data_IF_637153819157
#
_entry.id   IF_637153819157
#
_cell.length_a   1.000
_cell.length_b   1.000
_cell.length_c   1.000
_cell.angle_alpha   90.00
_cell.angle_beta   90.00
_cell.angle_gamma   90.00
#
_symmetry.space_group_name_H-M   'P 1'
#
loop_
_entity.id
_entity.type
_entity.pdbx_description
1 polymer ?
#
# COMPACT_ATOMS: atom_id res chain seq x y z
N UNK A 1 16.80 -20.91 -4.53
CA UNK A 1 17.88 -19.72 -4.60
C UNK A 1 17.77 -18.16 -5.00
N UNK A 2 17.47 -17.40 -4.01
CA UNK A 2 17.28 -15.59 -4.70
C UNK A 2 18.46 -15.29 -5.81
N UNK A 3 17.81 -14.92 -6.32
CA UNK A 3 18.66 -14.29 -8.01
C UNK A 3 19.43 -13.31 -7.40
N UNK A 4 20.81 -13.12 -7.23
CA UNK A 4 21.98 -12.54 -6.78
C UNK A 4 21.45 -10.40 -7.27
N UNK A 5 20.54 -10.34 -8.07
CA UNK A 5 20.24 -8.70 -8.20
C UNK A 5 18.73 -8.95 -7.12
N UNK A 6 18.14 -9.78 -6.50
CA UNK A 6 16.91 -9.48 -5.56
C UNK A 6 17.40 -8.40 -4.59
N UNK A 7 16.48 -7.23 -4.56
CA UNK A 7 16.11 -6.70 -3.38
C UNK A 7 15.54 -7.11 -2.34
N UNK A 8 15.70 -6.87 -0.79
CA UNK A 8 15.24 -7.16 0.32
C UNK A 8 14.94 -6.31 0.50
N UNK A 9 13.20 -6.28 1.02
CA UNK A 9 12.19 -5.35 1.37
C UNK A 9 12.88 -5.01 2.71
N UNK A 10 12.73 -3.28 2.76
CA UNK A 10 13.94 -2.83 4.07
C UNK A 10 12.59 -2.21 5.61
N UNK A 11 11.75 -3.18 5.57
CA UNK A 11 10.60 -2.53 6.81
C UNK A 11 11.17 -1.95 7.59
N UNK A 12 10.15 -0.88 7.94
CA UNK A 12 10.97 -0.07 9.07
C UNK A 12 12.09 1.21 8.62
N UNK A 13 12.99 0.91 7.45
CA UNK A 13 13.91 1.95 7.13
C UNK A 13 13.71 1.91 5.65
N UNK A 14 12.61 2.17 4.71
CA UNK A 14 12.47 2.67 3.68
C UNK A 14 11.64 1.49 2.54
N UNK A 15 10.91 1.09 2.79
CA UNK A 15 9.92 -0.14 2.21
C UNK A 15 8.23 0.92 2.13
N UNK A 16 7.93 0.37 0.95
CA UNK A 16 7.09 0.87 0.63
C UNK A 16 5.62 0.52 1.93
N UNK A 17 5.37 -0.61 2.92
CA UNK A 17 4.79 -0.55 3.85
C UNK A 17 5.29 0.14 4.87
N UNK A 18 6.15 1.10 4.55
CA UNK A 18 6.23 2.61 6.11
C UNK A 18 5.64 3.92 5.47
N UNK A 19 5.13 3.59 4.17
CA UNK A 19 4.09 4.56 3.62
C UNK A 19 2.77 5.23 4.60
N UNK A 20 1.46 4.33 5.17
CA UNK A 20 0.58 4.32 5.94
C UNK A 20 1.15 5.09 7.18
N UNK A 21 2.26 4.56 7.84
CA UNK A 21 2.79 5.19 9.35
C UNK A 21 3.36 6.75 8.54
N UNK A 22 3.86 6.49 7.91
CA UNK A 22 4.63 7.98 7.58
C UNK A 22 3.47 9.16 7.51
N UNK A 23 2.29 8.78 6.80
CA UNK A 23 1.16 9.78 7.01
C UNK A 23 0.61 9.91 8.20
N UNK A 24 0.46 8.78 8.55
CA UNK A 24 -0.05 9.06 9.72
C UNK A 24 0.81 10.00 10.71
N UNK A 25 2.15 9.78 11.23
CA UNK A 25 2.89 10.59 12.17
C UNK A 25 2.71 12.14 10.99
N UNK A 26 3.26 12.42 9.91
CA UNK A 26 2.91 13.55 8.97
C UNK A 26 1.56 14.34 9.67
N UNK A 27 0.25 14.04 9.65
CA UNK A 27 -1.10 14.40 10.12
C UNK A 27 -0.98 14.57 11.21
N UNK A 28 -0.42 13.73 12.45
CA UNK A 28 -1.18 13.56 13.64
C UNK A 28 0.12 14.15 14.73
N UNK A 29 1.32 13.97 14.69
CA UNK A 29 2.74 14.03 15.07
C UNK A 29 3.06 12.45 15.90
N UNK A 30 2.77 11.58 15.76
CA UNK A 30 2.24 10.49 16.81
C UNK A 30 3.13 9.52 16.05
N UNK A 31 3.61 8.50 16.76
CA UNK A 31 4.46 7.54 16.55
C UNK A 31 5.48 7.86 15.91
N UNK A 32 6.56 6.83 15.39
CA UNK A 32 7.97 6.80 14.90
C UNK A 32 8.30 7.65 13.83
N UNK A 33 9.47 8.14 14.00
CA UNK A 33 9.83 9.14 12.27
C UNK A 33 9.61 7.98 11.35
N UNK A 34 8.67 8.47 10.14
CA UNK A 34 8.83 8.03 8.81
C UNK A 34 9.45 7.81 7.59
N UNK A 35 9.27 7.66 6.32
CA UNK A 35 10.11 7.60 5.24
C UNK A 35 10.66 9.08 5.41
N UNK A 36 9.46 10.25 5.29
CA UNK A 36 9.87 11.47 5.09
C UNK A 36 9.35 12.22 6.77
N UNK A 37 10.40 13.32 7.20
CA UNK A 37 9.65 13.63 8.31
C UNK A 37 8.70 15.27 8.23
N UNK A 38 8.50 15.90 9.34
CA UNK A 38 7.51 16.96 9.25
C UNK A 38 6.52 16.57 9.66
N UNK A 39 5.74 18.09 9.76
CA UNK A 39 4.27 17.89 10.50
C UNK A 39 3.27 18.96 9.43
N UNK A 40 2.20 18.03 8.55
CA UNK A 40 1.32 18.90 7.46
C UNK A 40 -0.58 18.64 8.05
N UNK A 41 -1.22 20.16 7.88
CA UNK A 41 -2.33 19.94 8.08
C UNK A 41 -2.96 19.18 7.23
N UNK A 42 -2.66 18.96 5.83
CA UNK A 42 -2.96 17.90 4.89
C UNK A 42 -1.83 16.86 4.30
N UNK A 43 -2.57 16.10 3.74
CA UNK A 43 -1.53 15.22 3.09
C UNK A 43 -2.54 14.53 2.14
N UNK A 44 -1.43 14.38 0.68
CA UNK A 44 -2.61 14.48 -0.30
C UNK A 44 -1.29 12.51 -0.95
N UNK A 45 -1.94 11.90 -1.32
CA UNK A 45 -1.34 10.44 -1.58
C UNK A 45 -2.08 9.94 -2.92
N UNK A 46 -0.76 10.46 -4.11
CA UNK A 46 -0.96 9.80 -5.25
C UNK A 46 -0.38 8.17 -5.43
N UNK A 47 -1.65 7.35 -5.34
CA UNK A 47 -0.66 6.02 -5.38
C UNK A 47 -1.11 5.36 -7.10
N UNK A 48 0.36 5.36 -7.54
CA UNK A 48 0.44 4.97 -8.98
C UNK A 48 1.27 3.71 -8.99
N UNK A 49 -0.20 2.70 -9.90
CA UNK A 49 0.60 1.09 -9.45
C UNK A 49 1.71 0.98 -10.81
N UNK A 50 2.08 -0.30 -10.55
CA UNK A 50 3.66 -0.65 -11.52
C UNK A 50 4.44 0.93 -11.74
N UNK A 51 4.63 2.02 -11.63
CA UNK A 51 5.39 2.79 -12.07
C UNK A 51 6.46 3.04 -10.71
N UNK A 52 7.30 2.49 -11.03
CA UNK A 52 7.92 2.51 -9.75
C UNK A 52 9.72 2.46 -10.30
N UNK A 53 10.49 2.91 -9.38
CA UNK A 53 11.92 3.49 -9.79
C UNK A 53 12.82 2.97 -10.81
N UNK A 54 12.62 1.98 -11.57
CA UNK A 54 13.51 1.55 -12.87
C UNK A 54 12.04 2.64 -13.82
N UNK A 55 11.27 2.41 -13.60
CA UNK A 55 10.26 3.78 -14.57
C UNK A 55 10.87 4.91 -14.37
N UNK A 56 11.34 5.48 -13.27
CA UNK A 56 11.33 7.13 -12.75
C UNK A 56 12.78 7.50 -13.15
N UNK A 57 13.76 6.53 -12.61
CA UNK A 57 15.08 7.18 -12.34
C UNK A 57 15.54 7.44 -13.71
N UNK A 58 15.33 7.01 -15.10
CA UNK A 58 16.21 7.11 -16.34
C UNK A 58 15.04 8.05 -17.19
N UNK A 59 14.18 8.35 -16.44
CA UNK A 59 13.39 9.21 -17.12
C UNK A 59 13.09 10.70 -16.60
N UNK A 60 13.60 10.74 -15.19
CA UNK A 60 13.01 12.03 -14.19
C UNK A 60 13.86 13.59 -15.02
N UNK A 61 15.23 13.24 -15.63
CA UNK A 61 15.76 14.16 -16.15
C UNK A 61 14.88 15.04 -17.61
N UNK A 62 14.63 13.75 -18.48
CA UNK A 62 13.66 14.03 -19.52
C UNK A 62 12.30 14.55 -19.94
N UNK A 63 11.77 14.08 -18.76
CA UNK A 63 10.42 14.71 -18.49
C UNK A 63 10.31 15.85 -17.24
N UNK A 64 9.78 16.83 -18.18
CA UNK A 64 9.60 18.10 -17.37
C UNK A 64 8.62 18.35 -15.77
N UNK A 65 7.49 17.37 -15.80
CA UNK A 65 6.82 16.82 -14.75
C UNK A 65 7.79 15.98 -13.75
N UNK A 66 8.57 14.80 -14.33
CA UNK A 66 9.30 13.92 -13.08
C UNK A 66 10.47 15.15 -12.51
N UNK A 67 11.34 15.98 -13.56
CA UNK A 67 11.84 16.98 -12.92
C UNK A 67 11.76 17.48 -11.93
N UNK A 68 10.56 18.08 -12.12
CA UNK A 68 9.71 19.35 -11.03
C UNK A 68 10.03 18.49 -9.68
N UNK A 69 10.08 17.14 -9.51
CA UNK A 69 9.53 16.90 -8.53
C UNK A 69 11.42 16.79 -7.72
N UNK A 70 12.09 16.11 -8.57
CA UNK A 70 13.47 16.90 -8.41
C UNK A 70 14.53 17.88 -7.83
N UNK A 71 13.17 19.10 -8.04
CA UNK A 71 13.87 20.52 -8.44
C UNK A 71 13.21 21.27 -7.33
N UNK A 72 11.58 20.76 -7.06
CA UNK A 72 10.66 20.96 -5.92
C UNK A 72 10.19 20.56 -4.62
N UNK A 73 10.77 19.43 -4.70
CA UNK A 73 10.29 18.14 -3.94
C UNK A 73 11.66 17.29 -3.16
N UNK A 74 11.21 16.35 -2.84
CA UNK A 74 11.82 15.03 -2.29
C UNK A 74 11.77 13.94 -2.98
N UNK A 75 12.75 13.44 -3.94
CA UNK A 75 12.66 12.01 -4.45
C UNK A 75 13.49 11.05 -3.08
N UNK A 76 12.92 9.95 -3.18
CA UNK A 76 13.41 8.78 -2.31
C UNK A 76 13.20 7.79 -3.08
N UNK A 77 13.92 6.88 -3.21
CA UNK A 77 13.98 5.27 -3.33
C UNK A 77 13.52 4.67 -2.06
N UNK A 78 12.64 3.57 -2.15
CA UNK A 78 12.00 2.69 -1.55
C UNK A 78 11.99 1.20 -1.86
N UNK A 79 11.86 0.02 -1.11
CA UNK A 79 11.71 -0.87 -1.55
C UNK A 79 10.54 -1.37 -1.68
N UNK A 80 9.62 -2.00 -2.73
CA UNK A 80 8.10 -2.82 -2.38
C UNK A 80 8.11 -3.36 -1.19
N UNK A 81 7.45 -4.10 -0.54
CA UNK A 81 7.27 -4.98 0.15
C UNK A 81 6.92 -6.91 -0.59
N UNK A 82 7.21 -7.32 0.26
CA UNK A 82 7.05 -8.79 -0.20
C UNK A 82 5.68 -9.65 0.66
N UNK A 83 5.24 -9.80 -0.63
CA UNK A 83 5.11 -9.94 -2.04
C UNK A 83 4.66 -8.36 -2.59
N UNK A 84 5.26 -8.43 -3.88
CA UNK A 84 5.21 -7.26 -4.26
C UNK A 84 4.00 -6.78 -5.30
N UNK A 85 2.77 -7.77 -5.20
CA UNK A 85 1.72 -7.55 -6.14
C UNK A 85 0.92 -6.08 -6.01
N UNK A 86 -0.26 -5.81 -6.40
CA UNK A 86 -1.18 -4.88 -6.61
C UNK A 86 -2.22 -5.17 -4.84
N UNK A 87 -2.50 -6.38 -5.27
CA UNK A 87 -3.36 -6.64 -3.99
C UNK A 87 -2.56 -6.48 -2.49
N UNK A 88 -1.58 -7.15 -2.28
CA UNK A 88 -1.00 -6.44 -1.11
C UNK A 88 -0.34 -5.00 -1.23
N UNK A 89 0.14 -4.27 -1.74
CA UNK A 89 0.17 -2.87 -1.85
C UNK A 89 -1.07 -2.17 -1.45
N UNK A 90 -2.19 -2.58 -2.09
CA UNK A 90 -3.33 -1.90 -2.12
C UNK A 90 -3.67 -2.45 -0.95
N UNK A 91 -3.79 -3.12 -0.41
CA UNK A 91 -4.15 -3.82 0.98
C UNK A 91 -3.24 -2.69 2.16
N UNK A 92 -1.69 -3.37 2.11
CA UNK A 92 -1.38 -2.16 3.02
C UNK A 92 -1.64 -0.79 2.99
N UNK A 93 -2.10 0.06 2.29
CA UNK A 93 -2.11 1.14 1.83
C UNK A 93 -3.60 1.53 3.15
N UNK A 94 -5.12 0.56 2.69
CA UNK A 94 -6.07 0.45 3.02
C UNK A 94 -5.73 -0.13 5.17
N UNK A 95 -4.95 -1.04 5.43
CA UNK A 95 -5.51 -1.31 6.58
C UNK A 95 -3.72 -0.69 7.65
N UNK A 96 -2.61 -0.68 6.94
CA UNK A 96 -1.90 -0.07 7.56
C UNK A 96 -0.71 -1.22 8.02
N UNK A 97 -1.21 -2.20 7.61
CA UNK A 97 -0.45 -3.58 7.61
C UNK A 97 0.05 -4.06 6.31
N UNK A 98 1.42 -5.07 6.36
CA UNK A 98 2.15 -5.68 5.40
C UNK A 98 2.07 -6.99 5.01
N UNK A 99 1.86 -7.78 4.07
CA UNK A 99 1.14 -8.89 4.08
C UNK A 99 1.15 -9.83 4.12
N UNK A 100 2.37 -10.10 5.64
CA UNK A 100 2.58 -11.15 6.97
C UNK A 100 1.83 -10.69 7.98
N UNK A 101 0.90 -9.93 8.08
CA UNK A 101 0.19 -9.22 8.93
C UNK A 101 -1.11 -9.31 8.76
N UNK A 102 -1.81 -8.96 7.08
CA UNK A 102 -2.79 -8.75 6.39
C UNK A 102 -3.23 -9.67 6.31
N UNK A 103 -2.09 -10.63 5.61
CA UNK A 103 -2.79 -12.01 4.87
C UNK A 103 -2.84 -11.89 3.76
N UNK A 104 -3.22 -11.19 3.17
CA UNK A 104 -3.46 -10.48 1.78
C UNK A 104 -1.91 -10.17 0.96
N UNK A 105 -1.56 -11.43 -0.10
CA UNK A 105 -0.13 -11.19 -0.09
C UNK A 105 -0.36 -11.62 -1.81
N UNK A 106 -1.31 -11.92 -2.43
CA UNK A 106 -1.35 -12.62 -3.87
C UNK A 106 -2.80 -11.72 -4.59
N UNK A 107 -2.76 -11.51 -5.39
CA UNK A 107 -4.10 -11.63 -6.57
C UNK A 107 -5.65 -12.65 -6.05
N UNK A 108 -5.15 -13.70 -6.27
CA UNK A 108 -5.77 -14.83 -6.40
C UNK A 108 -5.09 -15.99 -4.83
N UNK A 109 -6.05 -16.62 -4.24
CA UNK A 109 -4.86 -17.14 -3.34
C UNK A 109 -5.93 -18.29 -2.90
N UNK A 110 -5.29 -19.48 -2.22
CA UNK A 110 -6.88 -20.46 -1.55
C UNK A 110 -7.00 -19.61 -0.32
N UNK A 111 -8.24 -19.63 0.03
CA UNK A 111 -8.70 -19.14 1.57
C UNK A 111 -9.38 -20.34 2.49
N UNK A 112 -8.47 -20.81 3.20
CA UNK A 112 -9.07 -22.37 4.10
C UNK A 112 -10.35 -21.96 5.04
N UNK A 113 -10.87 -20.80 5.43
CA UNK A 113 -12.31 -20.42 5.21
C UNK A 113 -12.94 -20.94 4.62
N UNK A 114 -13.56 -20.57 3.20
CA UNK A 114 -14.21 -21.37 2.25
C UNK A 114 -14.08 -22.10 1.21
N UNK A 115 -12.73 -22.67 1.54
CA UNK A 115 -11.96 -24.01 1.19
C UNK A 115 -12.38 -23.55 -0.70
N UNK A 116 -11.55 -22.41 -1.15
CA UNK A 116 -11.67 -21.95 -2.16
C UNK A 116 -10.75 -21.15 -2.67
N UNK A 117 -10.87 -20.83 -3.79
CA UNK A 117 -9.48 -19.71 -4.61
C UNK A 117 -10.11 -18.57 -4.61
N UNK A 118 -9.82 -17.49 -4.20
CA UNK A 118 -10.66 -16.30 -4.04
C UNK A 118 -9.62 -14.97 -4.80
N UNK A 119 -10.36 -14.14 -4.96
CA UNK A 119 -10.07 -12.82 -5.34
C UNK A 119 -9.96 -11.98 -4.32
N UNK A 120 -9.31 -11.49 -3.27
CA UNK A 120 -9.62 -10.79 -2.55
C UNK A 120 -9.72 -8.98 -2.81
N UNK A 121 -9.38 -8.21 -3.68
CA UNK A 121 -9.78 -7.02 -4.06
C UNK A 121 -11.04 -7.06 -4.79
N UNK A 122 -11.49 -8.26 -5.09
CA UNK A 122 -12.93 -8.16 -5.98
C UNK A 122 -13.73 -8.75 -4.87
N UNK A 123 -13.13 -9.51 -3.84
CA UNK A 123 -14.10 -10.17 -2.55
C UNK A 123 -14.88 -11.13 -3.49
N UNK A 124 -14.43 -11.87 -4.20
CA UNK A 124 -14.88 -12.94 -5.27
C UNK A 124 -14.14 -14.13 -5.39
N UNK A 125 -15.04 -15.32 -5.76
CA UNK A 125 -14.02 -16.51 -6.15
C UNK A 125 -13.55 -16.73 -6.99
N UNK A 126 -13.00 -17.55 -8.02
CA UNK A 126 -11.89 -17.23 -8.73
C UNK A 126 -12.64 -17.12 -10.52
N UNK A 127 -13.74 -17.84 -9.88
CA UNK A 127 -14.94 -18.15 -11.60
C UNK A 127 -15.39 -17.26 -11.31
N UNK A 128 -15.98 -16.75 -10.69
CA UNK A 128 -16.75 -15.30 -10.45
C UNK A 128 -15.88 -14.04 -10.69
N UNK A 129 -16.80 -13.13 -11.84
CA UNK A 129 -17.03 -11.73 -12.03
C UNK A 129 -17.38 -10.54 -11.50
N UNK A 130 -18.42 -11.29 -10.43
CA UNK A 130 -19.09 -10.64 -9.52
C UNK A 130 -18.08 -10.01 -8.44
N UNK A 131 -17.98 -8.67 -8.00
CA UNK A 131 -17.35 -7.83 -7.40
C UNK A 131 -18.49 -8.39 -6.35
N UNK A 132 -17.76 -8.66 -4.93
CA UNK A 132 -18.72 -9.12 -3.54
C UNK A 132 -19.17 -10.20 -3.38
N UNK A 133 -19.06 -10.96 -4.63
CA UNK A 133 -19.79 -12.92 -4.46
C UNK A 133 -19.43 -13.56 -3.77
N UNK A 134 -18.10 -13.64 -2.87
CA UNK A 134 -17.67 -14.46 -1.45
C UNK A 134 -19.09 -14.32 -0.62
N UNK A 135 -19.25 -15.36 -0.06
CA UNK A 135 -20.64 -15.64 0.47
C UNK A 135 -19.49 -15.63 1.77
N UNK A 136 -18.66 -14.82 3.12
CA UNK A 136 -18.40 -14.87 4.00
C UNK A 136 -18.63 -13.18 4.40
N UNK A 137 -18.43 -13.29 5.48
CA UNK A 137 -17.91 -11.64 6.46
C UNK A 137 -16.09 -11.14 5.89
N UNK A 138 -16.33 -10.27 5.65
CA UNK A 138 -14.91 -9.97 5.27
C UNK A 138 -13.50 -9.77 6.54
N UNK A 139 -14.59 -9.47 7.86
CA UNK A 139 -13.56 -9.31 8.88
C UNK A 139 -13.32 -11.17 9.46
N UNK A 140 -13.56 -12.14 8.94
CA UNK A 140 -13.55 -13.53 9.11
C UNK A 140 -11.66 -13.36 8.29
N UNK A 141 -11.81 -13.21 7.55
CA UNK A 141 -10.12 -13.28 6.58
C UNK A 141 -9.47 -12.03 6.38
N UNK A 142 -9.63 -11.19 6.34
CA UNK A 142 -9.25 -9.68 6.15
C UNK A 142 -9.23 -8.95 7.33
N UNK A 143 -7.58 -8.24 7.97
CA UNK A 143 -7.80 -7.46 9.17
C UNK A 143 -8.74 -6.98 9.68
N UNK A 144 -9.15 -6.66 10.85
CA UNK A 144 -10.19 -5.91 10.99
C UNK A 144 -9.72 -4.24 11.59
N UNK A 145 -10.66 -2.94 10.77
CA UNK A 145 -9.71 -1.98 10.84
C UNK A 145 -9.69 -1.49 9.88
N UNK A 146 -9.16 -0.20 9.69
CA UNK A 146 -8.49 0.20 8.38
C UNK A 146 -7.77 1.74 8.85
N UNK A 147 -6.90 1.80 8.31
CA UNK A 147 -5.58 2.79 8.62
C UNK A 147 -6.88 4.11 8.46
N UNK A 148 -7.23 4.35 8.31
CA UNK A 148 -8.74 5.80 7.72
C UNK A 148 -9.45 5.45 9.33
N UNK A 149 -9.50 4.36 9.60
CA UNK A 149 -9.94 4.34 11.00
C UNK A 149 -9.20 4.79 11.76
N UNK A 150 -8.47 4.61 11.71
CA UNK A 150 -7.32 5.32 12.44
C UNK A 150 -6.73 6.62 13.24
N UNK A 151 -6.87 7.07 11.55
CA UNK A 151 -6.81 8.71 11.40
C UNK A 151 -8.20 9.31 11.77
N UNK A 152 -9.37 8.51 11.78
CA UNK A 152 -10.93 9.25 11.83
C UNK A 152 -10.68 9.43 13.72
N UNK A 153 -9.85 8.19 14.77
CA UNK A 153 -9.82 8.49 16.08
C UNK A 153 -8.80 8.96 16.18
N UNK A 154 -8.25 9.53 15.30
CA UNK A 154 -6.75 10.56 15.66
C UNK A 154 -7.60 12.67 15.16
N UNK A 155 -8.70 12.39 14.64
CA UNK A 155 -9.09 13.40 14.19
C UNK A 155 -9.32 13.98 13.07
N UNK A 156 -8.87 13.19 12.38
CA UNK A 156 -8.00 13.38 10.56
C UNK A 156 -9.47 13.21 9.44
N UNK A 157 -9.83 13.84 8.94
CA UNK A 157 -10.51 13.13 7.87
C UNK A 157 -9.99 12.17 6.55
N UNK A 158 -10.57 11.29 6.41
CA UNK A 158 -9.73 11.02 5.21
C UNK A 158 -10.73 10.76 4.08
N UNK A 159 -10.29 11.24 2.67
CA UNK A 159 -10.96 10.90 1.37
C UNK A 159 -10.49 10.42 0.36
N UNK A 160 -11.34 8.99 -0.07
CA UNK A 160 -10.33 7.86 -0.69
C UNK A 160 -11.15 7.93 -2.55
N UNK A 161 -9.94 8.04 -3.12
CA UNK A 161 -10.55 8.39 -4.72
C UNK A 161 -10.09 6.96 -5.48
N UNK A 162 -10.91 6.17 -6.29
CA UNK A 162 -10.08 5.28 -7.22
C UNK A 162 -10.90 4.43 -7.68
N UNK A 163 -10.72 3.59 -9.21
CA UNK A 163 -11.52 3.44 -9.64
C UNK A 163 -12.47 2.39 -9.37
N UNK A 164 -13.92 2.54 -9.97
CA UNK A 164 -14.91 1.34 -9.80
C UNK A 164 -14.93 0.05 -9.81
#
# INVERSE_FOLDING_TARGET
>A
MIPPDSVRPRYGAGCFADVPQTIRQQLTGQGEEGLVGGRYKKVVLFFVDAFGWRFFAPRRESYPFLRHFDEQGRVQQITAQFPSTTSAHVTCMQTGMPPARSGVFEWQYYEPEVDEIIKPLLWAQLDSHVRGSLDIEPEKILPQGTFYQELAVAGVASHIFQPA
#
